data_IF_215221340987
#
_entry.id   IF_215221340987
#
_cell.length_a   1.000
_cell.length_b   1.000
_cell.length_c   1.000
_cell.angle_alpha   90.00
_cell.angle_beta   90.00
_cell.angle_gamma   90.00
#
_symmetry.space_group_name_H-M   'P 1'
#
loop_
_entity.id
_entity.type
_entity.pdbx_description
1 polymer ?
#
# COMPACT_ATOMS: atom_id res chain seq x y z
N UNK A 1 -20.23 -6.37 -7.12
CA UNK A 1 -19.23 -5.28 -8.06
C UNK A 1 -18.37 -5.74 -7.43
N UNK A 2 -17.80 -4.65 -8.73
CA UNK A 2 -16.31 -4.41 -9.01
C UNK A 2 -15.97 -3.30 -7.87
N UNK A 3 -14.89 -3.16 -7.19
CA UNK A 3 -14.41 -1.66 -6.61
C UNK A 3 -14.12 -0.78 -7.24
N UNK A 4 -14.70 0.30 -6.82
CA UNK A 4 -14.09 1.10 -7.69
C UNK A 4 -13.94 2.49 -6.55
N UNK A 5 -12.66 3.33 -7.30
CA UNK A 5 -12.37 4.76 -6.19
C UNK A 5 -11.64 6.04 -6.82
N UNK A 6 -12.01 6.92 -6.55
CA UNK A 6 -11.85 8.41 -7.45
C UNK A 6 -11.53 9.02 -6.50
N UNK A 7 -10.93 9.74 -5.57
CA UNK A 7 -10.86 10.87 -4.88
C UNK A 7 -10.04 12.43 -5.56
N UNK A 8 -10.53 13.93 -5.89
CA UNK A 8 -9.49 14.65 -6.05
C UNK A 8 -9.04 15.35 -4.73
N UNK A 9 -7.88 15.61 -4.77
CA UNK A 9 -7.36 16.28 -3.66
C UNK A 9 -6.75 17.69 -3.91
N UNK A 10 -6.47 18.95 -3.53
CA UNK A 10 -5.60 19.08 -3.16
C UNK A 10 -4.78 19.26 -2.38
N UNK A 11 -2.79 18.74 -2.59
CA UNK A 11 -2.42 18.93 -1.40
C UNK A 11 -2.01 20.31 -0.47
N UNK A 12 -0.95 20.56 0.86
CA UNK A 12 -0.81 21.46 1.24
C UNK A 12 -0.48 22.11 0.38
N UNK A 13 0.51 21.77 -0.28
CA UNK A 13 1.52 22.96 -1.28
C UNK A 13 0.60 23.29 -2.50
N UNK A 14 -1.35 22.94 -2.72
CA UNK A 14 -2.16 23.69 -3.85
C UNK A 14 -1.65 22.59 -4.73
N UNK A 15 -1.07 21.16 -5.04
CA UNK A 15 -0.61 20.68 -6.48
C UNK A 15 -2.09 19.77 -6.02
N UNK A 16 -2.11 19.71 -7.49
CA UNK A 16 -3.69 18.69 -7.32
C UNK A 16 -3.82 17.20 -7.57
N UNK A 17 -4.07 16.49 -6.96
CA UNK A 17 -3.73 15.13 -6.85
C UNK A 17 -4.50 14.56 -7.02
N UNK A 18 -4.84 13.64 -8.04
CA UNK A 18 -6.01 12.25 -7.71
C UNK A 18 -5.66 10.75 -7.45
N UNK A 19 -6.75 10.40 -6.63
CA UNK A 19 -6.32 9.20 -6.47
C UNK A 19 -7.57 8.19 -6.93
N UNK A 20 -7.23 7.07 -7.61
CA UNK A 20 -8.21 6.25 -8.47
C UNK A 20 -7.21 5.32 -8.32
N UNK A 21 -8.77 3.68 -8.53
CA UNK A 21 -8.05 2.57 -8.51
C UNK A 21 -7.16 2.88 -9.69
N UNK A 22 -5.97 1.66 -9.76
CA UNK A 22 -5.59 1.46 -11.35
C UNK A 22 -5.88 0.38 -12.07
N UNK A 23 -5.46 0.23 -13.24
CA UNK A 23 -6.16 -0.30 -14.20
C UNK A 23 -4.72 -1.10 -15.00
N UNK A 24 -5.24 -2.07 -15.88
CA UNK A 24 -4.51 -2.31 -16.74
C UNK A 24 -3.50 -1.55 -17.66
N UNK A 25 -4.07 -0.92 -17.58
CA UNK A 25 -3.43 0.72 -18.58
C UNK A 25 -2.09 1.22 -17.92
N UNK A 26 -2.70 0.94 -16.82
CA UNK A 26 -1.17 1.85 -15.44
C UNK A 26 -0.09 1.07 -15.45
N UNK A 27 0.31 -0.28 -15.96
CA UNK A 27 1.27 -1.34 -15.06
C UNK A 27 2.61 -0.68 -15.88
N UNK A 28 2.81 -0.23 -16.46
CA UNK A 28 4.00 0.60 -16.49
C UNK A 28 4.62 1.35 -15.72
N UNK A 29 3.82 2.46 -15.54
CA UNK A 29 3.87 3.21 -14.27
C UNK A 29 3.84 2.69 -13.15
N UNK A 30 3.06 1.75 -12.57
CA UNK A 30 2.87 1.27 -11.71
C UNK A 30 4.19 0.19 -11.24
N UNK A 31 4.63 -0.64 -12.41
CA UNK A 31 5.93 -1.09 -12.03
C UNK A 31 7.35 -0.01 -12.15
N UNK A 32 6.96 1.05 -12.50
CA UNK A 32 7.85 1.99 -12.66
C UNK A 32 8.08 2.14 -10.97
N UNK A 33 7.18 2.83 -10.58
CA UNK A 33 6.95 3.60 -9.01
C UNK A 33 7.69 2.19 -8.02
N UNK A 34 7.02 0.85 -8.04
CA UNK A 34 7.28 -0.56 -7.67
C UNK A 34 8.90 -0.32 -7.29
N UNK A 35 10.05 -0.38 -8.62
CA UNK A 35 11.04 -0.55 -8.89
C UNK A 35 11.93 1.00 -8.15
N UNK A 36 11.08 2.32 -8.03
CA UNK A 36 11.70 3.49 -8.17
C UNK A 36 11.51 3.02 -6.35
N UNK A 37 10.86 2.82 -5.78
CA UNK A 37 10.56 2.63 -4.43
C UNK A 37 11.42 1.79 -3.74
N UNK A 38 11.50 0.93 -4.24
CA UNK A 38 12.29 -0.28 -3.60
C UNK A 38 13.78 -0.09 -3.86
N UNK A 39 14.38 0.94 -4.57
CA UNK A 39 15.80 1.62 -4.22
C UNK A 39 15.19 3.07 -3.51
N UNK A 40 14.66 3.18 -3.12
CA UNK A 40 14.76 4.59 -2.38
C UNK A 40 14.66 3.92 -0.53
N UNK A 41 14.67 3.36 -0.27
CA UNK A 41 14.44 2.86 1.30
C UNK A 41 14.62 1.22 1.47
N UNK A 42 15.31 1.28 2.88
CA UNK A 42 15.60 -0.82 3.04
C UNK A 42 14.48 -1.14 3.95
N UNK A 43 13.31 -0.01 4.37
CA UNK A 43 12.03 -0.48 4.78
C UNK A 43 10.98 -1.43 3.89
N UNK A 44 11.08 -1.73 2.49
CA UNK A 44 10.16 -2.80 2.14
C UNK A 44 10.75 -3.78 1.81
N UNK A 45 10.29 -4.90 1.83
CA UNK A 45 10.20 -6.26 1.50
C UNK A 45 11.48 -6.82 0.72
N UNK A 46 11.61 -6.35 -0.22
CA UNK A 46 12.16 -7.10 -1.64
C UNK A 46 13.28 -6.18 -1.90
N UNK A 47 14.45 -6.46 -2.54
CA UNK A 47 15.42 -5.35 -3.47
C UNK A 47 15.34 -5.51 -4.35
N UNK A 48 15.53 -4.73 -5.03
CA UNK A 48 15.67 -4.51 -6.64
C UNK A 48 16.47 -5.46 -7.33
N UNK A 49 15.44 -5.88 -8.71
CA UNK A 49 15.86 -7.33 -8.97
C UNK A 49 15.50 -8.71 -8.30
N UNK A 50 15.19 -8.53 -6.80
CA UNK A 50 14.03 -10.09 -6.67
C UNK A 50 13.62 -10.36 -7.13
N UNK A 51 13.04 -9.21 -6.98
CA UNK A 51 10.84 -10.02 -8.08
C UNK A 51 10.78 -9.29 -8.99
N UNK A 52 11.57 -10.26 -10.46
CA UNK A 52 11.33 -9.42 -11.54
C UNK A 52 10.09 -9.35 -12.07
N UNK A 53 9.56 -8.54 -11.73
CA UNK A 53 7.86 -8.23 -12.92
C UNK A 53 7.74 -7.75 -14.18
N UNK A 54 7.43 -8.21 -15.24
CA UNK A 54 7.46 -7.78 -16.29
C UNK A 54 6.24 -7.38 -16.48
N UNK A 55 5.79 -5.97 -17.76
CA UNK A 55 4.85 -5.00 -17.56
C UNK A 55 3.58 -6.15 -17.66
N UNK A 56 3.24 -7.31 -18.67
CA UNK A 56 2.37 -8.00 -18.84
C UNK A 56 1.80 -8.62 -17.84
N UNK A 57 2.89 -9.12 -16.31
CA UNK A 57 2.75 -9.96 -15.34
C UNK A 57 1.69 -8.03 -14.62
N UNK A 58 2.17 -7.63 -14.29
CA UNK A 58 1.70 -6.38 -13.56
C UNK A 58 -0.01 -6.26 -14.25
N UNK A 59 -0.10 -6.06 -15.54
CA UNK A 59 -0.95 -5.78 -16.81
C UNK A 59 -2.14 -6.91 -15.84
N UNK A 60 -1.68 -8.10 -15.75
CA UNK A 60 -2.35 -9.16 -15.41
C UNK A 60 -2.99 -8.84 -13.95
N UNK A 61 -2.08 -8.36 -12.86
CA UNK A 61 -2.18 -8.15 -11.92
C UNK A 61 -3.53 -7.33 -11.48
N UNK A 62 -2.87 -6.12 -12.20
CA UNK A 62 -3.93 -4.92 -12.34
C UNK A 62 -5.05 -5.21 -12.96
N UNK A 63 -5.81 -6.03 -13.92
CA UNK A 63 -6.26 -6.16 -14.67
C UNK A 63 -7.33 -7.47 -13.68
N UNK A 64 -6.99 -7.96 -12.56
CA UNK A 64 -7.57 -8.58 -11.55
C UNK A 64 -8.14 -8.15 -10.42
N UNK A 65 -6.93 -7.25 -9.74
CA UNK A 65 -7.72 -6.33 -9.17
C UNK A 65 -8.96 -5.40 -9.35
N UNK A 66 -8.79 -5.17 -11.15
CA UNK A 66 -9.98 -4.04 -10.86
C UNK A 66 -11.40 -4.58 -11.30
N UNK A 67 -11.07 -5.89 -11.47
CA UNK A 67 -12.30 -6.97 -11.72
C UNK A 67 -12.66 -7.54 -9.99
N UNK A 68 -12.03 -7.10 -9.14
CA UNK A 68 -12.23 -7.82 -7.61
C UNK A 68 -13.33 -7.00 -7.17
N UNK A 69 -13.75 -7.48 -6.10
CA UNK A 69 -15.03 -7.16 -5.56
C UNK A 69 -13.82 -6.67 -3.97
N UNK A 70 -12.97 -7.51 -3.60
CA UNK A 70 -12.48 -7.78 -2.09
C UNK A 70 -11.16 -7.58 -2.45
N UNK A 71 -9.98 -6.70 -3.60
CA UNK A 71 -9.53 -6.31 -3.29
C UNK A 71 -8.85 -5.07 -4.69
N UNK A 72 -8.12 -3.77 -3.95
CA UNK A 72 -7.56 -3.13 -4.82
C UNK A 72 -6.26 -2.41 -4.88
N UNK A 73 -5.93 -1.86 -5.96
CA UNK A 73 -5.18 -1.10 -5.99
C UNK A 73 -4.97 0.78 -6.30
N UNK A 74 -5.01 1.35 -5.19
CA UNK A 74 -5.17 2.65 -5.46
C UNK A 74 -3.61 3.26 -5.80
N UNK A 75 -3.77 4.18 -6.66
CA UNK A 75 -2.50 4.96 -7.39
C UNK A 75 -2.97 6.54 -7.18
N UNK A 76 -2.05 6.97 -6.88
CA UNK A 76 -1.86 8.85 -6.33
C UNK A 76 -1.12 9.06 -7.76
N UNK A 77 -1.94 9.86 -8.56
CA UNK A 77 -1.79 10.76 -9.75
C UNK A 77 -1.65 12.58 -9.29
N UNK A 78 -0.58 12.42 -9.93
CA UNK A 78 0.23 14.19 -10.37
C UNK A 78 0.77 14.22 -11.64
N UNK A 79 -0.02 15.50 -11.91
CA UNK A 79 0.18 15.54 -13.82
C UNK A 79 0.32 14.89 -14.88
N UNK A 80 -0.66 13.80 -14.18
CA UNK A 80 -0.51 12.45 -15.34
C UNK A 80 0.67 11.18 -14.76
N UNK A 81 1.19 11.73 -13.94
CA UNK A 81 2.14 10.49 -13.39
C UNK A 81 1.70 10.41 -11.86
N UNK A 82 1.92 8.84 -12.12
CA UNK A 82 1.27 7.88 -11.01
C UNK A 82 3.07 8.05 -10.05
N UNK A 83 2.58 8.33 -8.95
CA UNK A 83 4.11 9.07 -7.48
C UNK A 83 3.26 8.21 -6.71
N UNK A 84 2.82 7.20 -6.04
CA UNK A 84 2.79 6.25 -5.56
C UNK A 84 1.42 5.62 -5.64
N UNK A 85 1.30 4.27 -4.92
CA UNK A 85 0.54 2.80 -4.73
C UNK A 85 0.42 2.77 -3.14
N UNK A 86 -0.97 2.07 -2.92
CA UNK A 86 -1.98 1.46 -1.43
C UNK A 86 -2.35 0.78 -2.50
N UNK A 87 -2.57 -0.57 -1.54
CA UNK A 87 -3.65 -1.69 -1.93
C UNK A 87 -3.87 -2.46 -0.64
N UNK A 88 -5.27 -3.00 -0.77
CA UNK A 88 -6.09 -3.99 -0.11
C UNK A 88 -5.64 -5.47 -0.06
N UNK A 89 -5.51 -6.36 0.24
CA UNK A 89 -5.61 -8.45 -0.39
C UNK A 89 -6.02 -9.06 0.91
N UNK A 90 -6.76 -9.81 -0.01
CA UNK A 90 -7.76 -10.64 0.78
C UNK A 90 -6.52 -11.52 1.84
N UNK A 91 -6.32 -11.75 2.95
CA UNK A 91 -5.09 -12.40 3.99
C UNK A 91 -5.48 -14.12 3.38
N UNK A 92 -6.98 -14.92 3.34
CA UNK A 92 -6.88 -15.92 2.84
C UNK A 92 -8.73 -15.70 2.86
N UNK A 93 -9.13 -17.00 1.92
CA UNK A 93 -10.59 -16.97 1.39
C UNK A 93 -11.50 -17.97 2.25
N UNK A 94 -10.62 -18.60 3.14
CA UNK A 94 -11.25 -19.77 4.25
C UNK A 94 -11.78 -19.12 5.05
N UNK A 95 -13.12 -19.01 5.92
CA UNK A 95 -14.43 -18.59 6.49
C UNK A 95 -13.64 -18.13 7.79
N UNK A 96 -12.61 -18.37 8.67
CA UNK A 96 -11.74 -18.19 9.59
C UNK A 96 -11.09 -16.90 9.23
N UNK A 97 -10.32 -16.50 8.29
CA UNK A 97 -9.73 -15.57 7.68
C UNK A 97 -10.12 -14.25 6.79
N UNK A 98 -11.61 -14.78 6.03
CA UNK A 98 -12.03 -13.79 4.97
C UNK A 98 -12.35 -12.48 5.58
N UNK A 99 -12.43 -12.10 6.95
CA UNK A 99 -12.94 -10.94 7.33
C UNK A 99 -11.72 -9.92 7.48
N UNK A 100 -10.20 -10.59 7.38
CA UNK A 100 -8.89 -9.89 7.19
C UNK A 100 -8.26 -9.56 5.36
N UNK A 101 -7.76 -8.05 5.70
CA UNK A 101 -7.14 -7.72 4.54
C UNK A 101 -5.94 -7.65 4.95
N UNK A 102 -5.03 -7.61 4.22
CA UNK A 102 -3.85 -7.08 4.10
C UNK A 102 -3.59 -5.52 3.81
N UNK A 103 -3.01 -4.43 4.51
CA UNK A 103 -2.77 -3.15 3.77
C UNK A 103 -0.64 -3.31 3.43
N UNK A 104 -0.91 -2.15 1.76
CA UNK A 104 0.78 -2.05 1.58
C UNK A 104 0.50 -0.70 1.08
N UNK A 105 1.97 0.00 1.16
CA UNK A 105 2.18 1.29 0.57
C UNK A 105 3.18 1.54 -0.20
N UNK A 106 3.73 2.05 -1.03
CA UNK A 106 4.66 2.66 -1.00
C UNK A 106 4.98 4.05 -1.87
N UNK A 107 5.39 5.19 -2.31
CA UNK A 107 5.22 6.33 -2.31
C UNK A 107 6.77 6.98 -3.06
N UNK A 108 6.92 7.34 -4.00
CA UNK A 108 8.28 7.65 -4.62
C UNK A 108 9.09 8.94 -3.41
N UNK A 109 9.93 9.30 -3.20
CA UNK A 109 10.83 9.69 -2.04
C UNK A 109 10.54 11.33 -2.47
N UNK A 110 10.52 11.37 -4.00
CA UNK A 110 10.54 13.28 -3.85
C UNK A 110 8.89 13.62 -3.62
N UNK A 111 8.26 12.96 -3.15
CA UNK A 111 6.49 12.93 -2.94
C UNK A 111 6.11 12.86 -1.74
N UNK A 112 7.38 12.49 -0.49
CA UNK A 112 6.85 12.85 0.78
C UNK A 112 6.87 14.08 1.66
N UNK A 113 6.36 13.63 2.48
CA UNK A 113 5.91 15.17 3.61
C UNK A 113 4.47 15.98 2.91
N UNK A 114 4.14 15.52 1.82
CA UNK A 114 2.64 16.13 1.39
C UNK A 114 1.28 15.61 1.55
N UNK A 115 0.97 14.91 1.98
CA UNK A 115 0.10 13.97 3.13
C UNK A 115 -0.65 12.84 1.54
N UNK A 116 0.15 13.05 1.04
CA UNK A 116 0.13 11.51 -0.18
C UNK A 116 -0.30 10.26 0.93
N UNK A 117 0.79 10.07 1.67
CA UNK A 117 0.68 8.73 2.43
C UNK A 117 -0.43 8.79 3.00
N UNK A 118 -1.01 9.40 3.82
CA UNK A 118 -2.36 9.80 4.66
C UNK A 118 -3.72 9.79 3.92
N UNK A 119 -3.72 10.29 3.05
CA UNK A 119 -4.70 9.97 1.69
C UNK A 119 -4.81 8.37 1.36
N UNK A 120 -3.48 8.38 0.79
CA UNK A 120 -3.96 6.85 -0.04
C UNK A 120 -4.15 5.62 1.35
N UNK A 121 -3.56 5.74 2.32
CA UNK A 121 -4.19 4.44 3.73
C UNK A 121 -6.03 4.98 3.90
N UNK A 122 -5.99 5.98 3.90
CA UNK A 122 -7.65 6.64 4.40
C UNK A 122 -8.29 6.22 3.70
N UNK A 123 -8.20 5.82 2.09
CA UNK A 123 -8.96 5.51 0.94
C UNK A 123 -8.96 4.12 1.16
N UNK A 124 -7.34 3.30 1.34
CA UNK A 124 -7.92 1.69 1.69
C UNK A 124 -8.71 1.50 2.31
N UNK A 125 -8.54 2.55 3.78
CA UNK A 125 -9.07 1.82 4.93
C UNK A 125 -10.86 2.18 4.20
N UNK A 126 -11.15 3.07 3.86
CA UNK A 126 -12.45 3.13 3.11
C UNK A 126 -13.17 2.42 2.34
N UNK A 127 -11.88 1.30 1.14
CA UNK A 127 -12.33 0.34 0.21
C UNK A 127 -12.20 -0.73 1.54
N UNK A 128 -11.40 -1.10 2.28
CA UNK A 128 -11.38 -1.91 3.41
C UNK A 128 -12.98 -2.14 3.89
N UNK A 129 -13.50 -1.01 4.55
CA UNK A 129 -15.00 -0.76 4.94
C UNK A 129 -16.43 -1.51 3.97
N UNK A 130 -16.04 -1.11 2.89
CA UNK A 130 -17.11 -1.32 1.58
C UNK A 130 -16.67 -2.75 1.29
N UNK A 131 -15.45 -3.10 1.37
CA UNK A 131 -15.34 -4.75 1.09
C UNK A 131 -16.09 -5.52 1.76
N UNK A 132 -16.24 -5.06 2.99
CA UNK A 132 -17.13 -5.98 4.33
C UNK A 132 -15.64 -6.49 5.20
N UNK A 133 -14.79 -6.15 5.08
CA UNK A 133 -13.70 -6.05 5.75
C UNK A 133 -14.03 -5.80 7.21
N UNK A 134 -13.85 -6.06 8.73
CA UNK A 134 -13.60 -6.04 9.98
C UNK A 134 -12.46 -5.76 10.35
N UNK A 135 -11.67 -6.34 9.71
CA UNK A 135 -10.00 -5.84 10.04
C UNK A 135 -8.59 -5.53 8.82
N UNK A 136 -8.21 -4.52 9.28
CA UNK A 136 -6.88 -4.36 7.98
C UNK A 136 -5.94 -4.00 8.77
N UNK A 137 -4.87 -5.42 8.48
CA UNK A 137 -3.49 -5.78 8.77
C UNK A 137 -2.28 -5.03 7.98
N UNK A 138 -1.09 -4.70 8.80
CA UNK A 138 -0.18 -4.61 8.36
C UNK A 138 1.37 -5.04 9.16
N UNK A 139 2.63 -4.87 8.31
CA UNK A 139 4.13 -4.90 9.16
C UNK A 139 4.46 -4.01 8.56
N UNK A 140 5.32 -3.56 9.79
CA UNK A 140 6.03 -2.18 9.75
C UNK A 140 7.27 -2.32 10.12
N UNK A 141 8.81 -1.84 9.59
CA UNK A 141 9.76 -1.98 10.21
C UNK A 141 10.36 -1.12 11.04
N UNK A 142 10.36 -1.42 12.29
CA UNK A 142 10.16 -0.24 13.80
C UNK A 142 10.99 0.92 13.36
N UNK A 143 12.14 0.73 12.89
CA UNK A 143 12.51 2.36 12.48
C UNK A 143 12.10 3.01 11.34
N UNK A 144 10.90 2.61 10.65
CA UNK A 144 10.05 3.44 10.06
C UNK A 144 9.49 4.35 10.56
N UNK A 145 9.62 5.04 11.28
CA UNK A 145 9.05 6.37 12.22
C UNK A 145 8.21 7.02 11.83
N UNK A 146 8.41 7.22 10.48
CA UNK A 146 7.07 8.47 9.66
C UNK A 146 5.83 7.52 9.44
N UNK A 147 6.14 6.26 8.91
CA UNK A 147 4.78 4.86 8.80
C UNK A 147 4.31 4.89 9.88
N UNK A 148 5.43 4.68 10.97
CA UNK A 148 4.07 3.73 12.51
C UNK A 148 3.55 5.24 12.85
N UNK A 149 3.83 6.09 12.47
CA UNK A 149 3.55 7.29 13.04
C UNK A 149 2.10 7.75 12.10
N UNK A 150 1.63 7.20 11.12
CA UNK A 150 1.15 7.44 10.12
C UNK A 150 -0.09 6.59 10.53
N UNK A 151 0.29 5.22 10.88
CA UNK A 151 -0.88 4.59 10.67
C UNK A 151 -1.29 4.41 12.57
N UNK A 152 -0.39 4.99 13.17
CA UNK A 152 -1.03 4.94 14.73
C UNK A 152 -2.12 6.17 14.66
N UNK A 153 -1.85 7.26 13.89
CA UNK A 153 -2.44 8.81 13.22
C UNK A 153 -3.70 8.12 13.07
N UNK A 154 -3.88 7.45 11.97
CA UNK A 154 -5.26 6.76 11.66
C UNK A 154 -6.15 5.40 12.13
N UNK A 155 -5.38 4.83 13.39
CA UNK A 155 -6.35 4.42 14.17
C UNK A 155 -5.87 2.88 14.46
N UNK A 156 -4.42 2.37 13.31
CA UNK A 156 -3.58 1.07 13.68
C UNK A 156 -3.19 1.01 15.27
N UNK A 157 -3.47 -0.08 15.47
CA UNK A 157 -2.99 -0.33 17.32
C UNK A 157 -1.32 -1.91 16.70
N UNK A 158 -0.60 -1.63 17.55
CA UNK A 158 0.68 -2.61 17.72
C UNK A 158 -0.28 -3.95 18.14
N UNK A 159 0.08 -5.25 18.07
CA UNK A 159 -0.17 -6.02 18.34
C UNK A 159 0.19 -7.35 18.84
N UNK A 160 1.93 -7.13 17.95
CA UNK A 160 3.06 -7.78 18.12
C UNK A 160 4.54 -7.39 17.47
N UNK A 161 5.33 -7.83 17.74
CA UNK A 161 6.84 -7.75 17.60
C UNK A 161 7.08 -8.89 17.04
N UNK A 162 8.50 -9.03 15.69
CA UNK A 162 9.13 -9.64 15.44
C UNK A 162 10.72 -8.81 15.12
N UNK A 163 11.40 -9.23 16.47
CA UNK A 163 12.72 -8.75 16.21
C UNK A 163 13.77 -8.88 15.06
N UNK A 164 13.18 -10.37 14.59
CA UNK A 164 14.61 -10.64 13.38
C UNK A 164 13.27 -11.11 12.15
N UNK A 165 12.03 -10.18 12.11
CA UNK A 165 11.23 -9.79 10.86
C UNK A 165 12.09 -9.93 9.33
N UNK A 166 13.00 -9.10 9.25
CA UNK A 166 13.59 -8.62 8.29
C UNK A 166 15.41 -8.96 8.83
N UNK A 167 16.48 -9.68 7.49
CA UNK A 167 17.71 -9.57 7.62
C UNK A 167 18.18 -8.32 6.41
N UNK A 168 18.60 -7.25 6.48
CA UNK A 168 19.16 -7.13 5.38
C UNK A 168 20.52 -8.00 4.76
N UNK A 169 20.81 -7.05 3.18
CA UNK A 169 21.92 -7.60 2.92
C UNK A 169 23.31 -7.11 3.74
N UNK A 170 23.27 -6.24 4.36
CA UNK A 170 24.41 -6.15 5.09
C UNK A 170 24.83 -7.46 6.34
N UNK A 171 23.53 -7.83 6.60
CA UNK A 171 23.19 -8.53 7.96
C UNK A 171 22.75 -8.28 9.05
N UNK A 172 22.45 -7.13 8.90
CA UNK A 172 21.95 -6.68 10.28
C UNK A 172 19.93 -7.32 10.07
N UNK A 173 19.78 -7.00 11.74
CA UNK A 173 18.31 -7.41 11.77
C UNK A 173 17.49 -6.35 11.47
N UNK A 174 16.44 -6.43 10.99
CA UNK A 174 14.90 -5.21 11.22
C UNK A 174 14.20 -5.95 12.08
N UNK A 175 13.89 -5.34 13.10
CA UNK A 175 12.43 -5.17 13.89
C UNK A 175 10.90 -5.32 13.14
N UNK A 176 10.04 -6.07 12.60
CA UNK A 176 8.79 -5.91 12.45
C UNK A 176 7.86 -5.52 13.27
N UNK A 177 6.50 -4.71 13.28
CA UNK A 177 5.99 -4.32 14.07
C UNK A 177 4.64 -4.56 13.56
N UNK A 178 4.07 -5.69 13.77
CA UNK A 178 2.48 -5.91 13.85
C UNK A 178 1.29 -4.95 13.74
N UNK A 179 0.47 -4.52 13.25
CA UNK A 179 -0.15 -3.33 13.36
C UNK A 179 -1.90 -3.54 12.57
N UNK A 180 -2.86 -3.70 12.98
CA UNK A 180 -4.54 -3.53 12.72
C UNK A 180 -5.20 -2.70 13.45
N UNK A 181 -6.30 -2.52 12.78
CA UNK A 181 -7.29 -1.60 12.53
C UNK A 181 -8.25 -2.24 12.70
N UNK A 182 -9.06 -2.02 13.22
CA UNK A 182 -10.70 -2.66 13.73
C UNK A 182 -11.60 -2.15 12.70
N UNK A 183 -12.73 -2.35 12.02
CA UNK A 183 -12.94 -1.46 11.27
C UNK A 183 -14.40 -1.27 11.31
N UNK A 184 -14.99 -2.26 12.06
CA UNK A 184 -16.43 -2.06 12.94
C UNK A 184 -16.78 -1.41 13.82
#
# INVERSE_FOLDING_TARGET
GTMQYQKNLTLRDGTPCVLRNAGADDAEQVLRIFNLTHTQTEFLLTYPGESPMTVENERDFLAKSAASSNSIEICAVIGGEIVGTAGITLIGSQEKLRHRAEFGISIDRAYWGRGIGRALTEACIECAKTAGYTQLELDVVAENTAARMLYEHVGFTEYGRNPRGFRTRSGAWQELILMRLELD
#
